data_IF_631100018624
#
_entry.id   IF_631100018624
#
_cell.length_a   1.000
_cell.length_b   1.000
_cell.length_c   1.000
_cell.angle_alpha   90.00
_cell.angle_beta   90.00
_cell.angle_gamma   90.00
#
_symmetry.space_group_name_H-M   'P 1'
#
loop_
_entity.id
_entity.type
_entity.pdbx_description
1 polymer ?
#
# COMPACT_ATOMS: atom_id res chain seq x y z
N UNK A 1 8.20 -81.81 -29.64
CA UNK A 1 9.61 -82.21 -29.02
C UNK A 1 10.34 -80.87 -29.22
N UNK A 2 11.51 -80.60 -28.17
CA UNK A 2 11.61 -81.19 -26.49
C UNK A 2 12.40 -80.09 -26.03
N UNK A 3 12.14 -79.52 -24.86
CA UNK A 3 13.39 -79.46 -24.09
C UNK A 3 14.28 -78.12 -24.23
N UNK A 4 14.93 -77.38 -23.52
CA UNK A 4 14.61 -76.56 -22.17
C UNK A 4 15.56 -75.94 -21.78
N UNK A 5 15.20 -74.79 -20.73
CA UNK A 5 15.91 -74.41 -20.32
C UNK A 5 15.57 -73.52 -19.07
N UNK A 6 16.17 -73.59 -17.97
CA UNK A 6 15.45 -73.24 -16.19
C UNK A 6 16.58 -73.27 -15.64
N UNK A 7 16.90 -72.71 -14.22
CA UNK A 7 16.74 -70.97 -13.87
C UNK A 7 18.34 -70.92 -13.77
N UNK A 8 18.36 -69.72 -12.89
CA UNK A 8 19.36 -69.09 -12.25
C UNK A 8 18.49 -67.92 -11.31
N UNK A 9 17.93 -68.23 -9.90
CA UNK A 9 17.59 -67.19 -9.36
C UNK A 9 18.26 -66.14 -8.47
N UNK A 10 18.16 -64.87 -8.99
CA UNK A 10 18.41 -64.15 -7.60
C UNK A 10 17.31 -62.75 -7.77
N UNK A 11 16.28 -63.79 -6.61
CA UNK A 11 15.85 -62.67 -5.63
C UNK A 11 16.57 -61.66 -5.11
N UNK A 12 15.96 -60.04 -5.49
CA UNK A 12 16.22 -59.11 -5.26
C UNK A 12 15.00 -58.47 -4.42
N UNK A 13 14.76 -57.76 -3.66
CA UNK A 13 14.07 -57.34 -2.26
C UNK A 13 13.29 -56.58 -2.83
N UNK A 14 12.29 -56.26 -2.30
CA UNK A 14 10.72 -54.90 -2.34
C UNK A 14 11.89 -53.61 -1.60
N UNK A 15 12.13 -52.66 -2.33
CA UNK A 15 11.66 -51.43 -1.16
C UNK A 15 10.71 -50.57 -2.18
N UNK A 16 9.52 -50.40 -1.69
CA UNK A 16 8.80 -49.42 -1.95
C UNK A 16 8.79 -47.60 -1.11
N UNK A 17 9.61 -47.23 -2.18
CA UNK A 17 9.72 -46.14 -1.58
C UNK A 17 8.45 -45.06 -2.14
N UNK A 18 7.42 -45.04 -1.48
CA UNK A 18 6.28 -44.08 -1.36
C UNK A 18 7.05 -42.34 -0.89
N UNK A 19 7.70 -42.03 -1.56
CA UNK A 19 7.75 -40.55 -1.40
C UNK A 19 6.54 -39.97 -1.36
N UNK A 20 5.96 -39.69 0.13
CA UNK A 20 5.28 -38.30 0.49
C UNK A 20 5.10 -37.41 0.29
N UNK A 21 4.71 -36.73 -1.02
CA UNK A 21 5.11 -34.98 -1.49
C UNK A 21 4.17 -35.12 -0.65
N UNK A 22 4.09 -34.55 1.11
CA UNK A 22 3.45 -33.77 1.74
C UNK A 22 3.44 -32.31 1.47
N UNK A 23 2.35 -32.08 0.77
CA UNK A 23 2.51 -30.33 0.69
C UNK A 23 2.71 -30.04 2.06
N UNK A 24 3.49 -29.67 2.36
CA UNK A 24 3.90 -28.48 3.52
C UNK A 24 3.03 -27.35 3.31
N UNK A 25 2.33 -27.43 3.67
CA UNK A 25 1.18 -26.41 4.25
C UNK A 25 1.70 -25.41 5.60
N UNK A 26 2.76 -24.57 5.33
CA UNK A 26 3.74 -23.93 6.37
C UNK A 26 2.91 -23.18 6.80
N UNK A 27 2.91 -23.39 8.19
CA UNK A 27 1.82 -22.27 8.61
C UNK A 27 1.80 -21.30 8.11
N UNK A 28 0.55 -20.50 8.25
CA UNK A 28 0.72 -19.03 7.90
C UNK A 28 1.40 -18.75 8.94
N UNK A 29 2.35 -17.68 8.59
CA UNK A 29 3.27 -17.33 10.18
C UNK A 29 2.23 -16.02 10.10
N UNK A 30 1.60 -15.63 10.81
CA UNK A 30 1.05 -14.64 11.46
C UNK A 30 1.72 -13.08 11.27
N UNK A 31 1.92 -12.12 10.43
CA UNK A 31 2.93 -11.27 9.77
C UNK A 31 3.11 -10.31 11.10
N UNK A 32 4.32 -10.47 11.68
CA UNK A 32 4.93 -9.45 12.72
C UNK A 32 4.03 -8.00 13.13
N UNK A 33 4.04 -7.53 11.68
CA UNK A 33 3.13 -5.92 12.17
C UNK A 33 1.66 -6.14 12.53
N UNK A 34 1.17 -7.15 12.67
CA UNK A 34 -0.32 -7.75 13.06
C UNK A 34 -0.69 -7.10 14.21
N UNK A 35 0.05 -7.60 15.37
CA UNK A 35 -0.15 -6.54 16.30
C UNK A 35 -0.65 -5.02 16.37
N UNK A 36 0.66 -4.52 15.78
CA UNK A 36 0.70 -3.12 15.59
C UNK A 36 -0.22 -2.52 14.58
N UNK A 37 -0.68 -3.75 13.77
CA UNK A 37 -2.15 -2.89 12.74
C UNK A 37 -3.43 -3.48 13.82
N UNK A 38 -3.50 -4.27 14.75
CA UNK A 38 -4.60 -4.05 15.50
C UNK A 38 -4.31 -3.07 16.28
N UNK A 39 -3.68 -2.57 16.40
CA UNK A 39 -3.58 -1.41 17.91
C UNK A 39 -4.07 -0.18 16.62
N UNK A 40 -3.22 -0.10 15.66
CA UNK A 40 -4.14 1.67 14.87
C UNK A 40 -4.78 1.50 13.94
N UNK A 41 -5.29 0.19 13.73
CA UNK A 41 -6.75 -0.58 12.80
C UNK A 41 -7.69 -0.81 13.01
N UNK A 42 -7.57 -0.92 14.28
CA UNK A 42 -8.69 -2.01 15.53
C UNK A 42 -10.04 -1.10 15.40
N UNK A 43 -9.59 0.04 16.03
CA UNK A 43 -10.85 0.90 15.79
C UNK A 43 -10.91 2.27 15.04
N UNK A 44 -9.48 2.31 13.88
CA UNK A 44 -9.92 3.67 12.95
C UNK A 44 -10.62 3.88 12.37
N UNK A 45 -11.37 5.01 12.11
CA UNK A 45 -12.79 5.11 11.65
C UNK A 45 -11.96 5.08 9.81
N UNK A 46 -10.84 5.17 9.67
CA UNK A 46 -10.04 6.00 8.27
C UNK A 46 -9.58 4.62 7.74
N UNK A 47 -9.03 3.46 8.33
CA UNK A 47 -8.56 2.22 7.13
C UNK A 47 -9.05 1.24 8.46
N UNK A 48 -8.50 0.07 8.11
CA UNK A 48 -8.64 -1.13 8.61
C UNK A 48 -7.25 -2.10 9.10
N UNK A 49 -7.56 -3.11 9.97
CA UNK A 49 -6.32 -3.68 10.07
C UNK A 49 -5.72 -4.36 8.74
N UNK A 50 -6.67 -4.66 7.73
CA UNK A 50 -6.45 -5.16 6.38
C UNK A 50 -5.51 -4.52 5.04
N UNK A 51 -5.79 -2.91 5.15
CA UNK A 51 -5.43 -2.36 4.94
C UNK A 51 -3.86 -1.77 5.40
N UNK A 52 -3.72 -1.96 6.81
CA UNK A 52 -2.44 -2.02 7.11
C UNK A 52 -1.48 -2.66 6.88
N UNK A 53 -1.73 -3.94 7.37
CA UNK A 53 -1.28 -5.40 6.90
C UNK A 53 -0.62 -5.16 5.28
N UNK A 54 -1.51 -4.87 4.23
CA UNK A 54 -1.20 -4.93 2.84
C UNK A 54 -0.53 -3.76 2.58
N UNK A 55 -0.97 -2.35 3.49
CA UNK A 55 0.15 -1.56 2.72
C UNK A 55 2.02 -1.74 3.61
N UNK A 56 1.67 -1.78 4.75
CA UNK A 56 3.22 -2.25 5.55
C UNK A 56 3.75 -3.55 4.97
N UNK A 57 3.02 -4.73 4.98
CA UNK A 57 3.55 -5.80 3.93
C UNK A 57 4.10 -5.58 1.93
N UNK A 58 3.48 -4.64 2.01
CA UNK A 58 4.10 -4.28 0.25
C UNK A 58 5.49 -3.65 0.33
N UNK A 59 6.12 -3.49 1.65
CA UNK A 59 7.37 -3.37 2.04
C UNK A 59 8.54 -3.95 2.65
N UNK A 60 9.68 -4.67 1.75
CA UNK A 60 10.26 -5.55 2.25
C UNK A 60 10.54 -5.37 3.58
N UNK A 61 10.89 -3.61 4.47
CA UNK A 61 11.41 -3.20 5.33
C UNK A 61 10.83 -3.85 6.51
N UNK A 62 9.44 -3.96 6.26
CA UNK A 62 8.28 -4.19 7.64
C UNK A 62 8.87 -5.22 8.37
N UNK A 63 8.99 -6.50 7.03
CA UNK A 63 9.38 -8.03 7.79
C UNK A 63 9.78 -8.15 9.02
N UNK A 64 10.44 -7.60 10.07
CA UNK A 64 11.48 -7.77 11.38
C UNK A 64 10.67 -6.50 12.57
N UNK A 65 9.91 -6.16 12.50
CA UNK A 65 9.67 -4.78 13.11
C UNK A 65 8.75 -4.94 14.23
N UNK A 66 7.84 -5.68 13.85
CA UNK A 66 7.20 -6.16 14.87
C UNK A 66 6.05 -4.98 15.33
N UNK A 67 6.86 -4.34 16.88
CA UNK A 67 6.14 -3.55 17.27
C UNK A 67 6.72 -2.01 16.56
N UNK A 68 7.83 -1.55 16.08
CA UNK A 68 8.27 -0.64 16.13
C UNK A 68 7.88 0.09 15.43
N UNK A 69 6.50 1.06 16.01
CA UNK A 69 5.61 1.97 15.58
C UNK A 69 6.37 3.25 14.30
N UNK A 70 7.71 3.37 15.27
CA UNK A 70 8.44 4.51 14.51
C UNK A 70 9.01 4.22 12.99
N UNK A 71 9.34 2.75 12.56
CA UNK A 71 9.63 2.36 11.43
C UNK A 71 8.83 2.02 10.72
N UNK A 72 7.04 1.62 11.22
CA UNK A 72 6.05 1.45 10.80
C UNK A 72 5.80 3.16 10.22
N UNK A 73 6.16 3.83 10.98
CA UNK A 73 5.83 5.15 10.14
C UNK A 73 6.41 6.01 9.25
N UNK A 74 7.46 5.58 8.98
CA UNK A 74 8.19 5.96 8.00
C UNK A 74 8.05 4.86 6.53
N UNK A 75 7.93 4.06 6.81
CA UNK A 75 7.57 3.01 5.97
C UNK A 75 6.16 3.59 5.07
N UNK A 76 4.98 3.78 6.27
CA UNK A 76 3.79 4.41 5.78
C UNK A 76 3.72 5.79 4.72
N UNK A 77 5.13 6.58 5.59
CA UNK A 77 5.18 7.79 4.64
C UNK A 77 6.33 7.95 3.78
N UNK A 78 7.11 6.75 3.26
CA UNK A 78 7.18 6.84 1.82
C UNK A 78 6.62 6.31 0.87
N UNK A 79 5.44 5.36 1.49
CA UNK A 79 4.45 4.54 0.27
C UNK A 79 3.56 5.69 0.30
N UNK A 80 2.90 6.49 0.88
CA UNK A 80 2.23 7.89 1.20
C UNK A 80 3.58 8.61 -0.34
N UNK A 81 4.93 9.05 0.21
CA UNK A 81 5.51 9.61 -0.70
C UNK A 81 5.31 9.09 -2.16
N UNK A 82 5.52 7.87 -2.48
CA UNK A 82 5.51 7.05 -3.96
C UNK A 82 3.96 7.01 -4.60
N UNK A 83 3.29 7.08 -3.92
CA UNK A 83 1.54 7.06 -4.21
C UNK A 83 1.31 8.52 -4.34
N UNK A 84 1.51 9.80 -3.80
CA UNK A 84 1.25 10.86 -4.01
C UNK A 84 2.41 11.53 -5.75
N UNK A 85 3.78 11.00 -6.01
CA UNK A 85 4.23 10.73 -6.64
C UNK A 85 3.51 10.45 -8.09
N UNK A 86 3.17 9.50 -7.85
CA UNK A 86 2.99 8.47 -8.98
C UNK A 86 1.17 9.11 -9.66
N UNK A 87 0.62 9.41 -8.53
CA UNK A 87 -0.65 9.99 -8.61
C UNK A 87 -0.29 11.31 -9.29
N UNK A 88 0.28 12.44 -9.20
CA UNK A 88 0.58 13.21 -9.89
C UNK A 88 1.18 13.07 -11.37
N UNK A 89 1.86 12.25 -11.66
CA UNK A 89 2.06 11.72 -13.18
C UNK A 89 0.87 11.37 -13.80
N UNK A 90 -0.01 10.52 -12.98
CA UNK A 90 -1.10 9.95 -13.50
C UNK A 90 -2.31 10.76 -14.39
N UNK A 91 -2.29 12.13 -13.32
CA UNK A 91 -2.96 13.02 -13.62
C UNK A 91 -2.54 13.83 -14.90
N UNK A 92 -0.91 14.44 -14.89
CA UNK A 92 -0.07 14.94 -15.91
C UNK A 92 -0.62 13.86 -17.11
N UNK A 93 -0.40 12.94 -17.20
CA UNK A 93 -0.96 11.83 -18.49
C UNK A 93 -2.00 12.30 -19.18
N UNK A 94 -3.07 11.77 -17.60
CA UNK A 94 -4.66 12.36 -18.23
C UNK A 94 -5.15 13.81 -18.79
N UNK A 95 -4.28 15.06 -18.24
CA UNK A 95 -4.13 16.01 -19.03
C UNK A 95 -3.54 16.16 -20.29
N UNK A 96 -2.44 15.45 -20.41
CA UNK A 96 -2.05 15.51 -22.28
C UNK A 96 -2.99 14.80 -23.01
N UNK A 97 -3.53 13.41 -22.58
CA UNK A 97 -4.38 12.56 -23.56
C UNK A 97 -5.85 13.29 -23.78
N UNK A 98 -6.16 14.06 -22.70
CA UNK A 98 -7.35 14.88 -23.30
C UNK A 98 -7.54 15.69 -24.10
N UNK A 99 -6.35 16.53 -24.13
CA UNK A 99 -6.62 17.52 -26.13
C UNK A 99 -6.55 17.15 -27.26
N UNK A 100 -6.64 15.74 -27.32
CA UNK A 100 -6.69 15.06 -28.61
C UNK A 100 -8.42 15.06 -29.75
N UNK A 101 -9.44 15.40 -28.86
CA UNK A 101 -10.89 14.95 -29.55
C UNK A 101 -11.60 14.33 -28.67
N UNK A 102 -13.10 14.96 -28.94
CA UNK A 102 -13.89 14.51 -27.77
C UNK A 102 -14.33 15.51 -26.66
N UNK A 103 -15.16 16.78 -26.94
CA UNK A 103 -15.56 17.96 -26.21
C UNK A 103 -17.11 17.53 -26.38
N UNK A 104 -16.68 16.97 -24.83
CA UNK A 104 -18.55 17.09 -23.85
C UNK A 104 -18.26 17.67 -22.31
N UNK A 105 -19.38 18.79 -22.16
CA UNK A 105 -19.41 19.38 -20.53
C UNK A 105 -18.81 18.04 -19.47
N UNK A 106 -18.90 16.99 -19.70
CA UNK A 106 -18.00 16.22 -18.69
C UNK A 106 -17.20 15.83 -18.57
N UNK A 107 -16.26 15.99 -19.86
CA UNK A 107 -14.76 15.97 -20.24
C UNK A 107 -14.17 17.10 -19.95
N UNK A 108 -14.91 18.14 -20.18
CA UNK A 108 -14.02 19.51 -19.63
C UNK A 108 -14.29 19.81 -18.18
N UNK A 109 -15.31 19.35 -17.52
CA UNK A 109 -15.26 19.19 -16.17
C UNK A 109 -14.42 18.15 -15.79
N UNK A 110 -14.29 17.17 -16.19
CA UNK A 110 -12.86 16.43 -15.57
C UNK A 110 -11.93 16.82 -16.00
N UNK A 111 -11.64 17.44 -16.85
CA UNK A 111 -10.15 17.87 -17.20
C UNK A 111 -9.91 19.49 -16.06
N UNK A 112 -10.99 20.16 -15.71
CA UNK A 112 -11.01 20.98 -14.74
C UNK A 112 -10.28 20.61 -13.32
N UNK A 113 -10.90 19.22 -12.98
CA UNK A 113 -10.58 18.91 -11.83
C UNK A 113 -9.44 18.33 -11.55
N UNK A 114 -9.18 17.54 -12.81
CA UNK A 114 -7.75 17.32 -12.93
C UNK A 114 -6.91 18.03 -12.48
N UNK A 115 -6.62 19.35 -13.40
CA UNK A 115 -5.79 20.50 -12.87
C UNK A 115 -6.06 21.16 -11.53
N UNK A 116 -7.28 20.88 -10.97
CA UNK A 116 -7.01 21.11 -9.15
C UNK A 116 -6.29 20.12 -8.26
N UNK A 117 -6.82 18.83 -8.99
CA UNK A 117 -5.97 17.75 -8.06
C UNK A 117 -4.40 17.79 -8.53
N UNK A 118 -3.77 18.24 -9.37
CA UNK A 118 -2.47 18.32 -9.72
C UNK A 118 -1.80 19.12 -8.86
N UNK A 119 -2.30 20.30 -8.56
CA UNK A 119 -2.08 21.72 -7.95
C UNK A 119 -1.82 21.17 -6.52
N UNK A 120 -2.86 20.42 -5.96
CA UNK A 120 -2.79 19.47 -4.55
C UNK A 120 -1.67 18.66 -4.36
N UNK A 121 -1.47 17.66 -5.48
CA UNK A 121 -0.56 16.46 -5.43
C UNK A 121 0.57 17.03 -5.93
N UNK A 122 1.11 17.91 -6.43
CA UNK A 122 2.20 18.59 -6.84
C UNK A 122 2.51 19.60 -5.30
N UNK A 123 1.90 20.51 -5.25
CA UNK A 123 2.04 20.86 -3.30
C UNK A 123 2.66 19.92 -2.43
N UNK A 124 2.14 18.73 -2.38
CA UNK A 124 2.03 17.28 -1.58
C UNK A 124 3.72 17.24 -2.06
N UNK A 125 3.90 16.47 -2.90
CA UNK A 125 5.04 15.55 -3.55
C UNK A 125 6.18 17.25 -3.19
N UNK A 126 6.12 18.35 -3.56
CA UNK A 126 7.13 19.05 -3.30
C UNK A 126 7.50 19.06 -1.90
N UNK A 127 6.51 18.97 -0.83
CA UNK A 127 6.72 19.00 0.82
C UNK A 127 6.92 17.55 1.32
N UNK A 128 7.12 16.81 0.60
CA UNK A 128 7.76 15.15 1.60
C UNK A 128 9.00 15.36 1.62
N UNK A 129 10.21 16.19 1.30
CA UNK A 129 11.41 15.86 1.73
C UNK A 129 11.22 16.25 3.19
N UNK A 130 10.60 17.53 3.09
CA UNK A 130 10.45 17.69 4.78
C UNK A 130 9.71 16.89 5.52
N UNK A 131 8.55 16.77 4.88
CA UNK A 131 7.46 15.42 5.85
C UNK A 131 8.09 14.48 6.14
N UNK A 132 9.23 13.71 5.19
CA UNK A 132 9.70 12.37 5.62
C UNK A 132 10.61 13.27 6.80
N UNK A 133 11.04 13.61 7.06
CA UNK A 133 12.38 14.19 7.62
C UNK A 133 11.60 14.74 8.64
N UNK A 134 10.57 14.78 9.11
CA UNK A 134 9.96 15.53 10.09
C UNK A 134 9.18 13.82 11.00
N UNK A 135 8.59 13.22 9.96
CA UNK A 135 8.78 11.23 10.22
C UNK A 135 9.98 10.74 11.03
N UNK A 136 10.84 11.29 10.11
CA UNK A 136 11.81 10.00 10.71
C UNK A 136 12.76 10.84 12.04
N UNK A 137 12.58 11.94 12.50
CA UNK A 137 13.01 12.71 13.42
C UNK A 137 11.68 12.91 14.99
N UNK A 138 10.68 11.96 14.21
CA UNK A 138 9.44 12.32 15.34
C UNK A 138 9.16 13.69 15.91
N UNK A 139 9.25 14.38 14.94
CA UNK A 139 9.03 15.93 14.92
C UNK A 139 7.19 15.92 15.51
N UNK A 140 6.51 15.82 16.12
CA UNK A 140 5.24 15.60 17.06
C UNK A 140 4.36 17.04 15.74
N UNK A 141 4.70 17.88 16.00
CA UNK A 141 3.75 18.81 15.51
C UNK A 141 3.75 19.02 14.10
N UNK A 142 5.21 19.30 13.54
CA UNK A 142 5.37 18.81 11.84
C UNK A 142 5.04 17.74 11.06
N UNK A 143 5.53 17.14 11.51
CA UNK A 143 5.04 15.66 11.16
C UNK A 143 3.54 15.21 10.94
N UNK A 144 2.93 15.58 11.92
CA UNK A 144 1.30 15.38 12.01
C UNK A 144 0.38 16.10 11.08
N UNK A 145 0.98 17.69 11.16
CA UNK A 145 0.65 18.53 10.01
C UNK A 145 0.77 17.84 8.63
N UNK A 146 1.94 17.71 8.34
CA UNK A 146 2.56 17.33 7.03
C UNK A 146 1.24 16.21 6.67
N UNK A 147 1.21 15.50 7.52
CA UNK A 147 0.13 13.52 6.90
C UNK A 147 -0.71 14.41 7.10
N UNK A 148 -1.30 14.65 7.83
CA UNK A 148 -2.89 15.54 7.42
C UNK A 148 -3.08 16.29 6.40
N UNK A 149 -2.26 17.40 6.60
CA UNK A 149 -2.08 18.06 4.97
C UNK A 149 -2.14 17.30 3.57
N UNK A 150 -1.30 16.25 3.53
CA UNK A 150 -1.54 15.22 2.78
C UNK A 150 -2.96 14.54 1.89
N UNK A 151 -3.16 14.10 3.38
CA UNK A 151 -4.44 13.49 3.04
C UNK A 151 -5.98 14.59 3.12
N UNK A 152 -5.95 15.44 3.26
CA UNK A 152 -6.80 16.74 2.95
C UNK A 152 -6.67 16.94 1.29
N UNK A 153 -5.17 17.05 0.84
CA UNK A 153 -5.21 17.24 -0.12
C UNK A 153 -5.71 15.96 -1.77
N UNK A 154 -5.42 14.73 -0.80
CA UNK A 154 -6.45 13.75 -1.62
C UNK A 154 -7.59 14.15 -1.67
N UNK A 155 -8.38 13.67 0.15
CA UNK A 155 -9.71 13.86 -0.15
C UNK A 155 -9.95 15.03 -1.16
N UNK A 156 -9.99 16.43 -1.13
CA UNK A 156 -10.14 17.64 -1.63
C UNK A 156 -10.32 17.22 -2.87
N UNK A 157 -9.29 16.60 -3.54
CA UNK A 157 -9.43 15.78 -5.13
C UNK A 157 -10.33 15.24 -5.27
N UNK A 158 -10.66 14.21 -4.36
CA UNK A 158 -11.77 13.20 -4.52
C UNK A 158 -13.32 14.36 -4.35
N UNK A 159 -13.43 15.36 -3.45
CA UNK A 159 -14.92 16.19 -3.49
C UNK A 159 -14.94 16.96 -4.49
N UNK A 160 -13.47 17.47 -5.52
CA UNK A 160 -13.84 17.98 -6.91
C UNK A 160 -14.51 17.29 -7.71
N UNK A 161 -14.25 16.13 -7.73
CA UNK A 161 -14.91 15.54 -8.71
C UNK A 161 -15.99 14.98 -8.65
N UNK A 162 -16.73 14.85 -7.12
CA UNK A 162 -17.67 14.32 -6.28
C UNK A 162 -18.68 16.04 -6.74
N UNK A 163 -18.02 17.07 -6.05
CA UNK A 163 -18.90 18.11 -6.44
C UNK A 163 -19.55 18.35 -8.11
N UNK A 164 -18.31 18.02 -8.82
CA UNK A 164 -18.35 18.28 -10.62
C UNK A 164 -19.43 17.71 -11.39
N UNK A 165 -20.13 16.07 -10.26
CA UNK A 165 -20.82 14.79 -11.04
C UNK A 165 -19.86 14.20 -11.91
N UNK A 166 -18.74 14.20 -11.85
CA UNK A 166 -18.21 13.35 -12.87
C UNK A 166 -17.46 12.30 -12.12
N UNK A 167 -17.51 11.19 -12.69
CA UNK A 167 -16.24 10.35 -12.13
C UNK A 167 -15.01 10.50 -12.10
N UNK A 168 -13.91 10.17 -10.86
CA UNK A 168 -12.81 10.47 -10.46
C UNK A 168 -12.33 9.07 -11.15
N UNK A 169 -11.18 9.82 -12.54
CA UNK A 169 -10.42 8.49 -12.20
C UNK A 169 -8.94 7.86 -11.70
N UNK A 170 -9.11 8.82 -11.14
CA UNK A 170 -7.73 8.33 -9.45
C UNK A 170 -8.38 8.41 -7.98
N UNK A 171 -9.81 7.57 -8.22
CA UNK A 171 -10.19 7.48 -7.05
C UNK A 171 -9.49 6.75 -5.75
N UNK A 172 -9.20 5.61 -6.58
CA UNK A 172 -7.97 4.46 -5.68
C UNK A 172 -7.15 5.37 -5.34
N UNK A 173 -6.56 6.06 -6.21
CA UNK A 173 -5.44 6.06 -5.47
C UNK A 173 -5.58 7.90 -4.64
N UNK A 174 -6.13 8.20 -4.63
CA UNK A 174 -6.67 9.31 -3.63
C UNK A 174 -7.04 8.94 -2.51
N UNK A 175 -8.24 7.68 -2.35
CA UNK A 175 -8.57 6.77 -1.23
C UNK A 175 -7.36 6.01 -0.86
N UNK A 176 -6.09 5.67 -1.34
CA UNK A 176 -4.84 5.19 -1.33
C UNK A 176 -3.86 6.08 -0.42
N UNK A 177 -4.00 7.28 -0.68
CA UNK A 177 -2.94 8.89 -0.28
C UNK A 177 -3.64 8.98 1.08
N UNK A 178 -5.03 9.20 1.34
CA UNK A 178 -5.47 9.38 2.38
C UNK A 178 -5.49 8.50 3.56
N UNK A 179 -5.59 7.12 2.84
CA UNK A 179 -5.46 5.85 4.23
C UNK A 179 -4.21 5.86 4.88
N UNK A 180 -3.19 5.89 3.74
CA UNK A 180 -1.56 5.90 4.13
C UNK A 180 -0.94 7.36 4.94
N UNK A 181 -1.42 8.44 4.81
CA UNK A 181 -1.38 9.28 5.30
C UNK A 181 -2.00 9.26 6.74
N UNK A 182 -3.65 8.97 6.87
CA UNK A 182 -4.30 8.28 8.30
C UNK A 182 -3.38 7.30 8.94
N UNK A 183 -2.84 5.96 8.63
CA UNK A 183 -1.92 5.08 8.99
C UNK A 183 -0.77 5.54 9.68
N UNK A 184 0.04 6.39 8.80
CA UNK A 184 1.27 7.15 9.43
C UNK A 184 0.84 7.54 10.08
N UNK A 185 -0.02 8.53 10.45
CA UNK A 185 -0.33 9.44 11.67
C UNK A 185 -1.07 8.93 12.77
N UNK A 186 -1.52 7.54 12.84
CA UNK A 186 -1.65 6.91 13.85
C UNK A 186 -0.73 5.90 14.52
N UNK A 187 0.16 5.57 13.19
CA UNK A 187 1.59 5.15 13.81
C UNK A 187 2.09 6.03 14.90
N UNK A 188 2.25 7.12 14.41
CA UNK A 188 3.51 8.46 14.89
C UNK A 188 2.36 8.47 16.62
N UNK A 189 1.70 8.49 16.35
CA UNK A 189 0.72 8.46 18.19
C UNK A 189 1.02 7.95 18.91
N UNK A 190 1.34 6.31 18.38
CA UNK A 190 1.69 5.18 18.96
C UNK A 190 3.18 5.60 19.43
N UNK A 191 4.26 6.36 18.40
CA UNK A 191 5.22 6.19 19.04
C UNK A 191 5.55 7.82 20.16
N UNK A 192 4.49 8.86 19.82
CA UNK A 192 4.56 9.72 20.90
C UNK A 192 4.06 9.36 22.44
N UNK A 193 3.09 8.23 22.35
CA UNK A 193 2.31 7.59 23.89
C UNK A 193 3.38 6.41 24.33
N UNK A 194 4.51 6.63 23.78
CA UNK A 194 5.67 5.51 24.27
C UNK A 194 6.86 6.42 24.93
N UNK A 195 6.67 7.53 24.49
CA UNK A 195 8.08 7.94 24.89
C UNK A 195 7.41 8.96 26.18
#
# INVERSE_FOLDING_TARGET
MAMAATPTATASILLLALFLAGAHAEPAELPCALPACKTVGGGSQFFDVQFCLAALGSDGRSISHCMDYQVYSVIAADLLAANVTATAAKIDGLLQGSGGGGGGDDAAATARCLRSCQALYGGTVRRQPGCAAAVRGVRKGEATTCLEEAAAAAKQCEDGFQSSKVASPVTAENQNAFMLAKLAVALLREVYANK
#
